data_IF_496609981469
#
_entry.id   IF_496609981469
#
_cell.length_a   1.000
_cell.length_b   1.000
_cell.length_c   1.000
_cell.angle_alpha   90.00
_cell.angle_beta   90.00
_cell.angle_gamma   90.00
#
_symmetry.space_group_name_H-M   'P 1'
#
loop_
_entity.id
_entity.type
_entity.pdbx_description
1 polymer ?
#
# COMPACT_ATOMS: atom_id res chain seq x y z
N UNK A 1 3.23 -18.20 18.92
CA UNK A 1 2.02 -17.54 19.82
C UNK A 1 3.02 -16.11 19.87
N UNK A 2 2.17 -14.97 19.64
CA UNK A 2 3.33 -13.67 19.39
C UNK A 2 2.90 -12.97 20.97
N UNK A 3 3.93 -12.00 21.31
CA UNK A 3 3.70 -11.46 22.31
C UNK A 3 2.97 -10.00 22.01
N UNK A 4 1.47 -9.68 23.23
CA UNK A 4 0.79 -8.57 22.33
C UNK A 4 1.69 -7.00 21.66
N UNK A 5 2.52 -6.94 22.28
CA UNK A 5 3.59 -5.94 22.06
C UNK A 5 4.31 -5.69 21.05
N UNK A 6 4.43 -6.95 20.41
CA UNK A 6 5.31 -6.76 18.58
C UNK A 6 4.26 -6.75 17.35
N UNK A 7 2.80 -7.27 17.88
CA UNK A 7 2.00 -7.63 16.84
C UNK A 7 1.94 -7.16 15.76
N UNK A 8 2.61 -5.61 15.93
CA UNK A 8 2.36 -4.92 14.85
C UNK A 8 3.80 -4.58 13.81
N UNK A 9 4.62 -4.58 14.28
CA UNK A 9 6.08 -4.82 13.50
C UNK A 9 6.16 -6.55 12.98
N UNK A 10 5.74 -7.24 13.79
CA UNK A 10 5.81 -8.75 13.30
C UNK A 10 4.61 -9.10 12.01
N UNK A 11 3.54 -7.82 12.43
CA UNK A 11 2.73 -8.50 11.03
C UNK A 11 2.84 -7.85 9.88
N UNK A 12 4.17 -6.72 9.89
CA UNK A 12 4.50 -5.86 9.14
C UNK A 12 6.18 -6.77 8.17
N UNK A 13 6.73 -7.51 9.22
CA UNK A 13 7.78 -7.88 8.72
C UNK A 13 7.34 -9.26 7.81
N UNK A 14 6.49 -9.96 8.07
CA UNK A 14 5.58 -11.45 7.81
C UNK A 14 5.44 -10.87 6.89
N UNK A 15 4.49 -9.70 6.99
CA UNK A 15 3.59 -9.39 5.38
C UNK A 15 4.60 -9.02 4.30
N UNK A 16 5.66 -8.42 4.31
CA UNK A 16 6.47 -8.49 3.20
C UNK A 16 7.65 -9.49 3.10
N UNK A 17 7.72 -10.22 3.93
CA UNK A 17 8.62 -11.75 3.83
C UNK A 17 7.61 -12.64 2.83
N UNK A 18 6.15 -12.68 3.46
CA UNK A 18 5.20 -13.12 2.34
C UNK A 18 5.04 -12.65 0.97
N UNK A 19 5.05 -11.70 0.56
CA UNK A 19 5.70 -11.27 -0.82
C UNK A 19 6.08 -11.48 -1.45
N UNK A 20 7.61 -11.55 -0.49
CA UNK A 20 8.85 -11.55 -1.31
C UNK A 20 9.06 -13.14 -1.57
N UNK A 21 8.71 -13.83 -0.86
CA UNK A 21 7.93 -15.85 -0.89
C UNK A 21 7.94 -15.97 -1.88
N UNK A 22 6.36 -15.31 -2.54
CA UNK A 22 5.36 -15.68 -3.71
C UNK A 22 6.19 -15.31 -4.68
N UNK A 23 6.69 -14.03 -5.09
CA UNK A 23 7.51 -13.51 -5.83
C UNK A 23 8.36 -14.13 -6.58
N UNK A 24 9.38 -14.63 -5.70
CA UNK A 24 10.47 -15.54 -5.57
C UNK A 24 10.05 -16.74 -6.47
N UNK A 25 8.70 -17.55 -6.25
CA UNK A 25 8.45 -18.43 -6.85
C UNK A 25 7.41 -18.52 -8.10
N UNK A 26 6.94 -16.94 -8.23
CA UNK A 26 6.06 -16.82 -9.68
C UNK A 26 6.81 -17.75 -11.25
N UNK A 27 7.84 -18.41 -11.03
CA UNK A 27 8.44 -18.69 -12.64
C UNK A 27 8.02 -19.87 -12.48
N UNK A 28 7.13 -20.88 -10.99
CA UNK A 28 7.00 -21.97 -11.07
C UNK A 28 5.00 -22.21 -11.47
N UNK A 29 4.43 -21.49 -11.67
CA UNK A 29 3.73 -21.31 -12.06
C UNK A 29 2.88 -20.57 -13.53
N UNK A 30 1.80 -21.34 -14.16
CA UNK A 30 1.54 -20.86 -15.34
C UNK A 30 0.87 -19.22 -14.93
N UNK A 31 0.70 -18.28 -16.36
CA UNK A 31 0.22 -17.21 -15.64
C UNK A 31 -1.30 -16.82 -15.03
N UNK A 32 -2.24 -17.83 -15.32
CA UNK A 32 -3.37 -17.76 -14.73
C UNK A 32 -3.26 -18.09 -13.18
N UNK A 33 -2.56 -18.39 -12.87
CA UNK A 33 -2.04 -19.47 -11.43
C UNK A 33 -1.00 -18.26 -10.32
N UNK A 34 -0.86 -17.12 -11.62
CA UNK A 34 0.02 -15.85 -10.91
C UNK A 34 -0.94 -14.98 -9.87
N UNK A 35 -0.91 -15.30 -8.40
CA UNK A 35 -1.83 -14.30 -7.74
C UNK A 35 -1.36 -13.53 -7.09
N UNK A 36 -0.14 -12.86 -7.74
CA UNK A 36 1.14 -12.15 -7.27
C UNK A 36 0.24 -10.23 -6.53
N UNK A 37 -0.46 -10.20 -8.06
CA UNK A 37 -1.04 -8.73 -7.72
C UNK A 37 -2.57 -9.19 -6.43
N UNK A 38 -2.90 -9.72 -6.88
CA UNK A 38 -4.24 -10.05 -5.48
C UNK A 38 -3.67 -10.38 -4.17
N UNK A 39 -2.66 -11.22 -3.89
CA UNK A 39 -1.47 -11.28 -2.79
C UNK A 39 -1.39 -9.84 -2.69
N UNK A 40 -0.44 -8.83 -3.29
CA UNK A 40 0.00 -7.69 -2.92
C UNK A 40 -1.27 -6.78 -2.43
N UNK A 41 -1.90 -7.14 -3.11
CA UNK A 41 -3.57 -5.81 -2.53
C UNK A 41 -3.63 -6.69 -1.28
N UNK A 42 -4.01 -7.88 -1.25
CA UNK A 42 -4.46 -8.16 0.28
C UNK A 42 -3.83 -7.40 1.32
N UNK A 43 -2.07 -7.59 1.01
CA UNK A 43 -1.13 -7.45 1.48
C UNK A 43 -1.13 -5.59 2.28
N UNK A 44 -1.62 -5.03 1.10
CA UNK A 44 -1.71 -3.68 1.07
C UNK A 44 -2.82 -3.08 2.13
N UNK A 45 -4.11 -3.59 2.13
CA UNK A 45 -5.12 -3.36 2.89
C UNK A 45 -4.91 -4.30 4.29
N UNK A 46 -4.12 -4.95 4.49
CA UNK A 46 -3.68 -5.28 5.75
C UNK A 46 -2.60 -4.38 6.26
N UNK A 47 -1.63 -3.73 5.63
CA UNK A 47 -0.90 -2.71 5.92
C UNK A 47 -1.09 -1.13 6.41
N UNK A 48 -2.36 -0.88 5.68
CA UNK A 48 -2.73 -0.03 5.47
C UNK A 48 -4.01 0.61 7.15
N UNK A 49 -4.68 -0.79 7.29
CA UNK A 49 -5.61 -1.09 8.34
C UNK A 49 -5.09 -1.19 9.64
N UNK A 50 -4.11 -1.88 9.99
CA UNK A 50 -3.33 -3.25 10.63
C UNK A 50 -2.75 -2.09 11.55
N UNK A 51 -2.16 -0.93 11.25
CA UNK A 51 -1.07 0.10 12.17
C UNK A 51 -2.41 0.61 12.63
N UNK A 52 -2.65 0.67 13.55
CA UNK A 52 -4.03 1.60 14.73
C UNK A 52 -3.92 3.19 14.45
N UNK A 53 -4.60 3.96 14.99
CA UNK A 53 -4.97 5.36 14.38
C UNK A 53 -3.31 5.83 15.35
N UNK A 54 -2.82 5.00 16.48
CA UNK A 54 -1.21 5.47 17.57
C UNK A 54 -0.62 5.65 16.51
N UNK A 55 -0.42 4.84 15.08
CA UNK A 55 0.90 4.99 14.26
C UNK A 55 0.97 6.04 13.40
N UNK A 56 -0.27 6.55 13.37
CA UNK A 56 -0.68 7.51 12.08
C UNK A 56 -0.10 9.21 12.52
N UNK A 57 0.26 9.63 13.48
CA UNK A 57 0.79 10.79 13.74
C UNK A 57 2.22 10.65 13.52
N UNK A 58 2.99 9.22 13.41
CA UNK A 58 4.19 8.92 13.14
C UNK A 58 4.94 8.67 11.46
N UNK A 59 3.86 8.59 10.99
CA UNK A 59 4.05 8.58 9.89
C UNK A 59 4.41 10.07 9.10
N UNK A 60 5.59 10.14 8.32
CA UNK A 60 6.52 11.44 7.77
C UNK A 60 5.38 12.24 6.97
N UNK A 61 5.59 13.65 7.33
CA UNK A 61 4.59 14.33 6.48
C UNK A 61 5.37 14.78 5.10
N UNK A 62 6.27 13.96 4.71
CA UNK A 62 7.31 13.98 3.71
C UNK A 62 6.49 14.48 2.02
N UNK A 63 6.55 15.42 1.46
CA UNK A 63 5.77 16.16 -0.17
C UNK A 63 6.02 14.90 -0.94
N UNK A 64 4.53 14.57 -1.39
CA UNK A 64 5.18 13.53 -2.70
C UNK A 64 5.16 14.27 -4.04
N UNK A 65 6.47 14.65 -3.75
CA UNK A 65 6.71 15.54 -5.19
C UNK A 65 7.27 14.52 -6.29
N UNK A 66 7.35 14.86 -7.48
CA UNK A 66 7.88 13.84 -8.49
C UNK A 66 8.65 13.11 -8.38
N UNK A 67 9.93 13.81 -8.07
CA UNK A 67 11.28 13.17 -7.51
C UNK A 67 11.37 11.96 -5.89
N UNK A 68 10.11 12.54 -5.23
CA UNK A 68 10.48 11.56 -3.97
C UNK A 68 9.56 10.77 -4.50
N UNK A 69 8.19 10.58 -5.39
CA UNK A 69 7.69 9.83 -6.15
C UNK A 69 8.34 8.95 -6.84
N UNK A 70 9.34 9.05 -7.66
CA UNK A 70 10.32 8.06 -8.49
C UNK A 70 11.05 7.25 -7.43
N UNK A 71 11.83 8.21 -6.24
CA UNK A 71 12.19 7.32 -5.30
C UNK A 71 12.04 6.14 -4.48
N UNK A 72 10.44 6.38 -4.58
CA UNK A 72 9.35 5.17 -4.07
C UNK A 72 8.94 4.51 -4.74
N UNK A 73 9.22 4.49 -5.71
CA UNK A 73 8.99 3.33 -6.98
C UNK A 73 7.18 3.82 -7.47
N UNK A 74 6.82 4.95 -7.43
CA UNK A 74 5.75 5.17 -7.95
C UNK A 74 5.62 6.21 -8.45
N UNK A 75 6.05 5.90 -10.04
CA UNK A 75 6.75 6.98 -10.95
C UNK A 75 5.76 7.68 -11.91
N UNK A 76 4.75 5.90 -12.56
CA UNK A 76 3.44 5.99 -13.00
C UNK A 76 2.20 6.34 -12.22
N UNK A 77 2.07 5.90 -11.31
CA UNK A 77 0.55 6.18 -10.65
C UNK A 77 0.33 7.44 -10.76
N UNK A 78 -0.80 8.07 -10.08
CA UNK A 78 -1.43 8.75 -9.95
C UNK A 78 -2.00 9.69 -8.31
N UNK A 79 -1.96 10.84 -8.19
CA UNK A 79 -1.93 10.80 -6.51
C UNK A 79 -3.17 11.71 -6.88
N UNK A 80 -4.80 11.75 -5.60
CA UNK A 80 -5.53 13.23 -6.14
C UNK A 80 -5.08 14.25 -5.42
N UNK A 81 -5.35 15.11 -6.15
CA UNK A 81 -4.87 17.01 -5.93
C UNK A 81 -5.23 17.23 -4.80
N UNK A 82 -6.07 16.47 -3.65
CA UNK A 82 -5.96 17.02 -2.21
C UNK A 82 -4.66 16.32 -1.44
N UNK A 83 -3.76 15.52 -2.05
CA UNK A 83 -2.54 14.55 -1.24
C UNK A 83 -1.70 15.11 -1.46
N UNK A 84 -1.12 15.47 -0.93
CA UNK A 84 0.41 16.74 -0.33
C UNK A 84 1.22 15.92 -0.05
N UNK A 85 1.00 15.16 0.86
CA UNK A 85 2.05 14.70 1.70
C UNK A 85 2.21 12.81 1.78
N UNK A 86 2.56 12.03 2.01
CA UNK A 86 2.57 10.93 2.62
C UNK A 86 1.65 10.76 3.55
N UNK A 87 1.50 11.21 4.80
CA UNK A 87 0.41 11.07 5.77
C UNK A 87 -0.53 11.20 4.97
N UNK A 88 -1.25 12.51 4.00
CA UNK A 88 -2.10 12.47 3.87
C UNK A 88 -2.72 11.41 2.81
N UNK A 89 -1.99 10.93 1.82
CA UNK A 89 -1.87 9.72 1.16
C UNK A 89 -2.03 8.25 1.69
N UNK A 90 -1.27 8.15 2.95
CA UNK A 90 -2.07 6.56 3.53
C UNK A 90 -3.35 7.22 4.88
N UNK A 91 -3.81 8.26 4.96
CA UNK A 91 -4.89 8.59 5.59
C UNK A 91 -5.95 8.64 4.71
N UNK A 92 -5.73 8.85 3.63
CA UNK A 92 -6.75 9.10 2.35
C UNK A 92 -7.42 7.24 2.10
N UNK A 93 -5.70 6.51 1.92
CA UNK A 93 -5.94 5.40 1.66
C UNK A 93 -6.40 4.16 2.45
N UNK A 94 -6.70 4.51 4.23
CA UNK A 94 -7.10 4.01 4.76
C UNK A 94 -8.69 4.16 4.86
N UNK A 95 -8.89 5.36 4.50
CA UNK A 95 -10.43 5.94 4.80
C UNK A 95 -10.83 5.17 3.52
N UNK A 96 -10.52 5.22 2.12
CA UNK A 96 -10.64 4.38 1.19
C UNK A 96 -11.13 3.26 1.89
N UNK A 97 -10.14 2.69 1.83
CA UNK A 97 -10.04 0.84 2.55
C UNK A 97 -11.76 0.47 3.66
N UNK A 98 -11.58 1.71 4.52
CA UNK A 98 -12.91 1.53 5.77
C UNK A 98 -14.11 1.67 5.16
N UNK A 99 -14.27 2.22 3.85
CA UNK A 99 -15.39 2.28 2.82
C UNK A 99 -15.76 1.34 1.65
N UNK A 100 -14.35 0.11 1.98
CA UNK A 100 -14.24 -0.12 0.77
C UNK A 100 -14.26 0.41 -0.69
N UNK A 101 -14.10 1.66 -1.22
CA UNK A 101 -13.96 2.93 -2.37
C UNK A 101 -12.38 2.32 -3.06
N UNK A 102 -12.75 0.98 -3.27
CA UNK A 102 -11.75 0.63 -4.39
C UNK A 102 -11.71 -0.02 -5.27
N UNK A 103 -11.35 0.31 -6.24
CA UNK A 103 -11.37 -0.20 -8.15
C UNK A 103 -10.15 -1.13 -8.82
N UNK A 104 -10.53 -2.20 -9.11
CA UNK A 104 -9.56 -2.62 -10.25
C UNK A 104 -9.90 -2.01 -11.43
N UNK A 105 -9.20 -1.50 -12.19
CA UNK A 105 -9.37 -1.24 -13.77
C UNK A 105 -8.29 -1.83 -14.65
N UNK A 106 -8.62 -2.58 -15.58
CA UNK A 106 -7.64 -2.85 -16.76
C UNK A 106 -7.58 -2.21 -17.79
N UNK A 107 -6.89 -2.01 -18.41
CA UNK A 107 -6.52 -1.27 -19.67
C UNK A 107 -6.86 -1.75 -21.05
N UNK A 108 -7.35 -2.58 -21.30
CA UNK A 108 -6.84 -4.02 -22.16
C UNK A 108 -8.16 -4.91 -22.29
N UNK A 109 -8.68 -5.45 -23.32
CA UNK A 109 -9.62 -6.87 -22.83
C UNK A 109 -9.11 -8.53 -22.58
N UNK A 110 -7.63 -8.43 -22.16
CA UNK A 110 -7.42 -9.59 -21.33
C UNK A 110 -7.54 -9.36 -19.91
N UNK A 111 -8.35 -7.77 -19.62
CA UNK A 111 -8.66 -7.99 -17.95
C UNK A 111 -7.46 -8.30 -16.97
N UNK A 112 -6.78 -7.80 -17.40
CA UNK A 112 -5.42 -7.48 -15.71
C UNK A 112 -5.32 -6.55 -15.09
N UNK A 113 -5.32 -6.62 -14.06
CA UNK A 113 -5.07 -5.96 -12.70
C UNK A 113 -3.95 -4.84 -13.30
N UNK A 114 -4.36 -3.86 -14.27
CA UNK A 114 -3.53 -2.62 -14.41
C UNK A 114 -3.02 -1.61 -13.75
N UNK A 115 -4.72 -1.31 -12.91
CA UNK A 115 -4.59 -0.45 -11.68
C UNK A 115 -5.43 -0.49 -10.84
N UNK A 116 -4.84 0.29 -9.74
CA UNK A 116 -5.94 0.15 -8.21
C UNK A 116 -5.90 1.19 -8.04
N UNK A 117 -7.79 1.48 -7.97
CA UNK A 117 -7.70 2.99 -8.05
C UNK A 117 -8.60 3.02 -6.49
N UNK A 118 -8.64 3.95 -5.55
CA UNK A 118 -8.74 4.39 -4.25
C UNK A 118 -9.62 5.86 -4.14
N UNK A 119 -10.59 5.79 -3.88
CA UNK A 119 -11.86 7.38 -3.43
C UNK A 119 -12.15 7.12 -2.56
N UNK A 120 -12.15 8.79 -2.02
CA UNK A 120 -13.31 9.37 -1.15
C UNK A 120 -14.32 9.07 -1.28
N UNK A 121 -15.72 8.09 -0.94
CA UNK A 121 -17.03 8.26 -0.95
C UNK A 121 -17.62 9.33 -0.22
N UNK A 122 -16.77 10.42 0.71
CA UNK A 122 -17.49 10.81 1.18
C UNK A 122 -17.38 12.22 0.94
N UNK A 123 -16.31 12.74 0.38
CA UNK A 123 -16.13 13.81 -0.86
C UNK A 123 -16.24 13.32 -2.41
N UNK A 124 -17.37 13.29 -2.47
CA UNK A 124 -17.99 12.91 -4.00
C UNK A 124 -16.94 12.23 -5.01
N UNK A 125 -16.77 11.07 -4.24
CA UNK A 125 -15.47 9.93 -5.04
C UNK A 125 -14.37 10.76 -5.75
N UNK A 126 -13.88 11.68 -4.87
CA UNK A 126 -12.30 12.61 -5.09
C UNK A 126 -11.27 11.26 -5.29
N UNK A 127 -10.64 11.36 -6.02
CA UNK A 127 -9.31 10.57 -6.51
C UNK A 127 -8.42 10.16 -5.22
N UNK A 128 -8.30 9.44 -4.43
CA UNK A 128 -7.23 9.81 -3.70
C UNK A 128 -5.99 8.97 -4.44
N UNK A 129 -5.58 7.98 -4.76
CA UNK A 129 -4.57 7.70 -5.76
C UNK A 129 -4.80 6.54 -6.55
N UNK A 130 -4.83 6.30 -7.59
CA UNK A 130 -4.72 5.44 -8.39
C UNK A 130 -3.24 5.04 -8.68
N UNK A 131 -2.66 3.75 -8.46
CA UNK A 131 -1.42 2.75 -8.35
C UNK A 131 -1.50 2.03 -9.65
N UNK A 132 -0.21 2.34 -10.24
CA UNK A 132 -0.17 0.88 -11.71
C UNK A 132 0.12 0.04 -10.64
N UNK A 133 0.34 -1.26 -11.06
CA UNK A 133 -0.09 -2.61 -10.22
C UNK A 133 1.11 -2.80 -10.26
N UNK A 134 2.25 -2.97 -11.32
CA UNK A 134 3.90 -2.84 -11.21
C UNK A 134 4.34 -1.90 -10.27
N UNK A 135 3.75 -0.97 -9.75
CA UNK A 135 4.58 0.19 -8.86
C UNK A 135 4.05 -0.49 -7.36
N UNK A 136 3.29 -1.23 -7.17
CA UNK A 136 2.91 -1.54 -5.79
C UNK A 136 3.74 -2.19 -4.58
N UNK A 137 4.38 -3.30 -5.07
CA UNK A 137 5.57 -3.82 -4.72
C UNK A 137 6.46 -2.93 -3.69
N UNK A 138 6.60 -1.92 -5.21
CA UNK A 138 7.64 -0.87 -4.61
C UNK A 138 7.38 0.05 -3.33
N UNK A 139 6.22 0.49 -3.80
CA UNK A 139 5.71 1.65 -2.60
C UNK A 139 5.37 0.57 -0.98
N UNK A 140 5.17 -0.34 -1.08
CA UNK A 140 4.76 -1.22 -0.32
C UNK A 140 6.08 -1.20 1.06
N UNK A 141 6.78 -1.78 -0.19
CA UNK A 141 8.15 -2.08 0.74
C UNK A 141 9.04 -0.66 1.18
N UNK A 142 8.52 0.46 0.57
CA UNK A 142 8.95 2.11 1.08
C UNK A 142 8.33 2.12 2.28
N UNK A 143 6.56 2.14 1.95
CA UNK A 143 5.73 2.15 3.52
C UNK A 143 5.77 1.59 4.99
N UNK A 144 6.24 0.18 4.52
CA UNK A 144 6.44 -1.02 5.85
C UNK A 144 7.70 -0.26 6.66
N UNK A 145 8.87 0.16 5.51
CA UNK A 145 10.23 0.36 5.75
C UNK A 145 9.76 1.89 7.29
N UNK A 146 9.08 2.35 6.51
CA UNK A 146 8.55 3.96 7.39
C UNK A 146 7.41 3.43 8.42
N UNK A 147 7.09 2.41 8.53
CA UNK A 147 6.29 1.50 9.39
C UNK A 147 7.28 1.33 10.91
N UNK A 148 8.00 0.36 10.56
CA UNK A 148 8.86 -0.24 11.18
C UNK A 148 9.87 0.72 11.72
N UNK A 149 10.28 1.47 11.01
CA UNK A 149 11.25 2.84 11.69
C UNK A 149 10.46 3.37 13.15
N UNK A 150 9.23 3.97 12.45
CA UNK A 150 8.60 4.74 13.29
C UNK A 150 8.07 3.85 14.53
N UNK A 151 8.10 2.55 14.35
CA UNK A 151 7.40 1.89 15.60
C UNK A 151 8.38 1.48 16.25
N UNK A 152 9.82 1.29 16.13
CA UNK A 152 10.88 1.22 16.64
C UNK A 152 10.97 2.66 17.26
N UNK A 153 11.24 3.62 16.73
CA UNK A 153 11.61 5.00 17.31
C UNK A 153 10.22 5.68 18.60
N UNK A 154 9.44 4.81 18.91
CA UNK A 154 8.28 5.69 19.71
C UNK A 154 8.14 4.06 20.79
N UNK A 155 9.00 2.96 20.58
CA UNK A 155 9.11 1.97 21.66
C UNK A 155 9.31 2.25 23.15
N UNK A 156 9.56 3.78 23.37
CA UNK A 156 9.81 3.99 24.71
C UNK A 156 8.57 5.08 25.76
#
# INVERSE_FOLDING_TARGET
MGNYHDLESEFIERTMRLISQYYETLDRYVFEEQYNYTLTINCLLGLIVMPKERVMPYIPTIRLTTEFRKEIGMEHSEIGTGIVTLRDLVKGLRHSVAHFAINVISEDDRNLIDWIEFKDTQNNDLLIARFKSSELQAFLKYYSGCLLENLERNRN
#
